data_IF_607601411592
#
_entry.id   IF_607601411592
#
_cell.length_a   1.000
_cell.length_b   1.000
_cell.length_c   1.000
_cell.angle_alpha   90.00
_cell.angle_beta   90.00
_cell.angle_gamma   90.00
#
_symmetry.space_group_name_H-M   'P 1'
#
loop_
_entity.id
_entity.type
_entity.pdbx_description
1 polymer ?
#
# COMPACT_ATOMS: atom_id res chain seq x y z
N UNK A 1 -4.01 17.19 20.97
CA UNK A 1 -3.54 16.03 21.01
C UNK A 1 -2.74 15.28 19.99
N UNK A 2 -1.86 14.27 20.63
CA UNK A 2 -0.07 14.40 20.34
C UNK A 2 -0.86 12.73 19.66
N UNK A 3 -0.28 12.20 18.20
CA UNK A 3 -0.24 10.78 17.49
C UNK A 3 1.34 10.27 17.22
N UNK A 4 1.82 9.56 17.36
CA UNK A 4 2.82 8.85 16.97
C UNK A 4 2.59 7.08 16.57
N UNK A 5 3.10 7.74 15.05
CA UNK A 5 2.58 6.57 14.07
C UNK A 5 4.24 5.85 14.12
N UNK A 6 4.32 4.55 14.61
CA UNK A 6 4.82 3.57 14.74
C UNK A 6 5.40 2.43 13.51
N UNK A 7 6.48 2.54 12.42
CA UNK A 7 6.60 1.36 11.49
C UNK A 7 8.04 0.95 11.64
N UNK A 8 8.08 -0.22 11.11
CA UNK A 8 9.45 -1.15 11.83
C UNK A 8 10.17 -2.06 10.27
N UNK A 9 9.62 -1.32 9.39
CA UNK A 9 10.19 -1.68 8.24
C UNK A 9 11.64 -0.77 8.00
N UNK A 10 12.58 -1.44 7.11
CA UNK A 10 13.81 -0.51 7.16
C UNK A 10 13.74 -0.51 5.36
N UNK A 11 12.86 -0.23 4.74
CA UNK A 11 12.96 0.34 3.15
C UNK A 11 11.29 1.22 3.43
N UNK A 12 11.56 2.18 2.50
CA UNK A 12 10.69 3.23 2.08
C UNK A 12 9.65 2.36 1.43
N UNK A 13 8.34 2.27 1.44
CA UNK A 13 7.57 1.46 0.33
C UNK A 13 6.38 2.38 1.04
N UNK A 14 5.57 1.54 0.31
CA UNK A 14 4.02 1.61 0.17
C UNK A 14 2.97 2.05 1.71
N UNK A 15 4.03 1.24 2.92
CA UNK A 15 3.11 1.31 4.22
C UNK A 15 3.97 2.69 5.16
N UNK A 16 5.28 2.94 4.71
CA UNK A 16 5.63 4.49 4.84
C UNK A 16 5.30 5.37 4.40
N UNK A 17 4.81 5.25 2.42
CA UNK A 17 4.44 6.67 2.23
C UNK A 17 3.31 6.63 2.71
N UNK A 18 2.17 5.46 3.16
CA UNK A 18 1.09 6.05 3.93
C UNK A 18 1.18 6.74 4.60
N UNK A 19 1.88 6.33 5.69
CA UNK A 19 2.06 6.68 7.11
C UNK A 19 2.57 8.33 6.93
N UNK A 20 3.67 8.79 6.28
CA UNK A 20 4.16 10.07 5.79
C UNK A 20 2.99 10.80 5.37
N UNK A 21 2.33 10.50 4.89
CA UNK A 21 0.90 11.36 3.99
C UNK A 21 -0.26 11.75 4.70
N UNK A 22 -0.40 10.55 5.33
CA UNK A 22 -1.59 10.19 6.55
C UNK A 22 -0.78 11.54 7.88
N UNK A 23 0.54 11.46 8.09
CA UNK A 23 1.06 12.14 9.22
C UNK A 23 0.89 13.69 8.42
N UNK A 24 1.19 14.14 7.29
CA UNK A 24 1.26 15.17 6.51
C UNK A 24 -0.14 16.11 7.20
N UNK A 25 -1.02 15.03 6.13
CA UNK A 25 -2.49 15.85 5.72
C UNK A 25 -2.90 15.93 7.39
N UNK A 26 -2.29 15.19 8.74
CA UNK A 26 -3.39 15.48 9.92
C UNK A 26 -2.71 16.92 11.07
N UNK A 27 -1.64 17.04 10.42
CA UNK A 27 -0.27 18.16 11.11
C UNK A 27 -0.79 19.39 11.28
N UNK A 28 -2.33 19.69 10.42
CA UNK A 28 -2.70 21.13 10.77
C UNK A 28 -3.77 21.00 12.04
N UNK A 29 -4.15 19.77 12.68
CA UNK A 29 -4.98 19.29 13.66
C UNK A 29 -4.74 19.18 14.93
N UNK A 30 -3.52 18.48 14.42
CA UNK A 30 -3.01 17.40 15.49
C UNK A 30 -1.13 16.93 15.12
N UNK A 31 -0.35 17.01 16.67
CA UNK A 31 0.56 16.72 16.81
C UNK A 31 0.97 15.69 16.32
N UNK A 32 1.87 15.83 15.70
CA UNK A 32 2.53 14.28 14.44
C UNK A 32 3.58 13.65 14.68
N UNK A 33 4.08 12.34 14.91
CA UNK A 33 5.32 12.22 15.33
C UNK A 33 5.67 10.57 14.80
N UNK A 34 6.46 10.75 13.65
CA UNK A 34 7.06 9.48 12.98
C UNK A 34 7.84 8.46 13.61
N UNK A 35 8.20 7.51 14.08
CA UNK A 35 9.06 6.37 14.70
C UNK A 35 9.46 5.37 14.03
N UNK A 36 10.34 5.61 13.07
CA UNK A 36 11.10 4.55 12.44
C UNK A 36 12.34 4.31 12.25
N UNK A 37 12.86 3.29 11.52
CA UNK A 37 14.58 3.54 11.32
C UNK A 37 14.82 3.89 10.43
N UNK A 38 16.04 4.02 10.46
CA UNK A 38 17.51 5.17 10.27
C UNK A 38 16.44 5.39 8.59
N UNK A 39 16.86 4.04 7.97
CA UNK A 39 16.38 3.81 6.84
C UNK A 39 15.48 4.96 5.79
N UNK A 40 14.41 4.95 6.58
CA UNK A 40 13.29 5.62 6.44
C UNK A 40 12.78 7.10 6.90
N UNK A 41 13.80 7.51 7.52
CA UNK A 41 14.00 8.71 8.04
C UNK A 41 14.36 10.05 6.99
N UNK A 42 14.90 9.81 6.37
CA UNK A 42 15.78 10.20 5.14
C UNK A 42 14.72 10.50 3.93
N UNK A 43 13.52 9.92 3.81
CA UNK A 43 12.19 9.97 3.01
C UNK A 43 11.42 10.80 3.57
N UNK A 44 11.54 11.60 4.77
CA UNK A 44 10.33 12.26 5.61
C UNK A 44 10.72 13.54 5.78
N UNK A 45 9.81 14.48 5.35
CA UNK A 45 10.05 16.12 5.56
C UNK A 45 8.82 16.55 5.97
N UNK A 46 9.01 17.72 6.65
CA UNK A 46 7.75 18.37 7.06
C UNK A 46 7.15 17.56 9.10
N UNK A 47 7.53 16.34 8.75
CA UNK A 47 6.54 16.67 10.16
C UNK A 47 8.07 15.79 10.76
N UNK A 48 8.01 15.41 12.07
CA UNK A 48 8.66 15.34 13.50
C UNK A 48 9.26 13.91 13.56
N UNK A 49 10.67 13.60 12.77
CA UNK A 49 10.31 12.04 13.55
C UNK A 49 11.17 11.62 14.24
N UNK A 50 11.60 10.16 15.08
CA UNK A 50 12.18 9.67 15.64
C UNK A 50 12.92 8.68 15.08
N UNK A 51 14.56 8.08 15.13
CA UNK A 51 14.88 7.71 14.97
C UNK A 51 14.77 6.61 16.25
N UNK A 52 14.05 5.12 15.67
CA UNK A 52 14.02 4.15 16.70
C UNK A 52 14.19 2.19 15.71
N UNK A 53 15.00 2.48 15.93
CA UNK A 53 15.56 0.86 15.26
C UNK A 53 15.08 -0.35 16.51
N UNK A 54 14.03 -0.97 15.99
CA UNK A 54 12.79 -2.00 16.69
C UNK A 54 13.69 -3.38 16.30
N UNK A 55 14.51 -3.81 17.21
CA UNK A 55 14.86 -5.12 16.77
C UNK A 55 13.64 -6.64 16.27
N UNK A 56 13.85 -7.16 17.70
CA UNK A 56 12.59 -8.48 17.83
C UNK A 56 11.53 -7.59 18.38
N UNK A 57 10.37 -8.55 18.02
CA UNK A 57 8.91 -7.94 18.68
C UNK A 57 9.01 -8.29 20.30
N UNK A 58 9.47 -9.04 20.44
CA UNK A 58 9.48 -9.95 22.07
C UNK A 58 10.58 -8.76 22.72
N UNK A 59 11.25 -7.99 22.19
CA UNK A 59 12.65 -7.57 23.26
C UNK A 59 11.43 -6.68 24.18
N UNK A 60 11.91 -6.93 25.76
CA UNK A 60 11.94 -5.80 26.47
C UNK A 60 12.50 -4.58 26.61
N UNK A 61 13.87 -4.83 25.80
CA UNK A 61 13.99 -3.14 26.07
C UNK A 61 13.84 -2.31 24.64
N UNK A 62 13.17 -3.00 23.59
CA UNK A 62 12.97 -2.16 22.64
C UNK A 62 11.06 -1.87 23.07
N UNK A 63 11.03 -2.31 24.20
CA UNK A 63 9.41 -1.78 24.75
C UNK A 63 9.58 -0.64 25.70
N UNK A 64 10.77 -0.79 26.59
CA UNK A 64 11.01 0.03 27.40
C UNK A 64 11.76 0.91 27.16
N UNK A 65 12.36 1.09 25.88
CA UNK A 65 12.98 2.75 25.08
C UNK A 65 11.44 3.24 24.47
N UNK A 66 10.76 2.35 23.81
CA UNK A 66 9.62 2.62 23.40
C UNK A 66 8.75 3.60 24.15
N UNK A 67 8.32 2.97 25.45
CA UNK A 67 7.67 3.45 26.36
C UNK A 67 8.49 5.03 27.19
N UNK A 68 9.82 5.01 27.16
CA UNK A 68 10.01 6.10 27.58
C UNK A 68 10.29 7.08 26.49
N UNK A 69 10.34 6.81 24.92
CA UNK A 69 10.22 7.86 24.59
C UNK A 69 8.48 8.31 24.05
N UNK A 70 7.84 7.76 24.33
CA UNK A 70 6.15 8.23 24.10
C UNK A 70 5.76 9.00 25.19
N UNK A 71 6.40 8.41 26.53
CA UNK A 71 6.03 9.65 27.96
C UNK A 71 6.85 10.47 27.60
N UNK A 72 8.44 10.95 27.35
CA UNK A 72 9.34 12.33 26.84
C UNK A 72 8.68 12.79 25.93
N UNK A 73 7.33 12.70 24.70
CA UNK A 73 7.09 12.94 24.15
C UNK A 73 5.39 13.54 24.72
N UNK A 74 5.44 13.00 25.63
CA UNK A 74 3.78 13.16 25.68
C UNK A 74 2.85 12.84 24.49
N UNK A 75 3.03 11.46 24.27
CA UNK A 75 1.95 10.65 23.24
C UNK A 75 0.99 10.67 23.89
N UNK A 76 -0.38 10.78 23.33
CA UNK A 76 -1.57 9.96 23.93
C UNK A 76 -2.17 8.91 23.02
N UNK A 77 -1.82 8.88 21.78
CA UNK A 77 -2.19 7.39 20.88
C UNK A 77 -0.70 7.13 20.29
N UNK A 78 -0.23 6.25 20.02
CA UNK A 78 0.43 5.13 19.52
C UNK A 78 -0.67 4.28 18.63
N UNK A 79 -0.51 4.99 16.90
CA UNK A 79 -0.90 4.20 16.05
C UNK A 79 0.25 3.35 15.25
N UNK A 80 0.06 2.04 15.27
CA UNK A 80 0.75 1.23 14.88
C UNK A 80 0.46 0.44 13.57
N UNK A 81 1.81 0.25 12.53
CA UNK A 81 1.23 0.07 10.98
C UNK A 81 1.88 -1.57 10.77
N UNK A 82 1.14 -2.28 10.24
CA UNK A 82 1.89 -3.40 10.08
C UNK A 82 2.21 -4.48 11.14
N UNK A 83 1.87 -5.78 10.93
CA UNK A 83 1.60 -6.84 12.33
C UNK A 83 3.09 -6.78 13.38
N UNK A 84 4.09 -6.35 13.11
CA UNK A 84 5.05 -5.99 13.99
C UNK A 84 5.21 -4.74 14.86
N UNK A 85 5.00 -4.07 14.68
CA UNK A 85 4.51 -2.64 15.11
C UNK A 85 3.39 -2.58 15.83
N UNK A 86 2.33 -3.19 15.36
CA UNK A 86 0.97 -3.84 16.44
C UNK A 86 0.96 -5.16 17.28
N UNK A 87 2.11 -5.58 16.54
CA UNK A 87 2.15 -6.74 18.38
C UNK A 87 3.58 -5.66 19.52
N UNK A 88 3.89 -4.81 18.93
CA UNK A 88 5.35 -4.30 20.06
C UNK A 88 4.12 -3.18 20.93
N UNK A 89 3.38 -2.27 20.14
CA UNK A 89 1.86 -1.68 20.32
C UNK A 89 0.93 -1.91 21.79
N UNK A 90 0.57 -3.28 21.24
CA UNK A 90 0.04 -4.17 22.08
C UNK A 90 0.28 -4.34 23.42
N UNK A 91 1.39 -4.52 23.04
CA UNK A 91 2.50 -4.92 24.77
C UNK A 91 2.84 -3.51 25.57
N UNK A 92 2.62 -2.55 24.83
CA UNK A 92 3.01 -1.35 25.72
C UNK A 92 1.93 -1.08 26.18
N UNK A 93 0.24 -1.48 25.31
CA UNK A 93 -0.77 -0.85 26.03
C UNK A 93 -0.90 -1.76 27.30
N UNK A 94 -0.72 -3.28 27.12
CA UNK A 94 -0.77 -4.22 27.84
C UNK A 94 -0.27 -3.29 29.43
N UNK A 95 1.10 -3.32 29.33
CA UNK A 95 1.79 -2.76 30.13
C UNK A 95 1.77 -1.85 31.16
N UNK A 96 1.49 -0.35 29.94
CA UNK A 96 1.44 0.90 30.24
C UNK A 96 0.25 1.70 30.30
N UNK A 97 -0.65 0.92 29.65
CA UNK A 97 -2.33 1.69 29.54
C UNK A 97 -2.02 2.58 28.32
N UNK A 98 -0.84 2.64 27.22
CA UNK A 98 -1.18 3.66 26.57
C UNK A 98 -2.54 3.07 25.72
N UNK A 99 -2.78 3.90 24.52
CA UNK A 99 -4.18 3.78 24.02
C UNK A 99 -3.27 3.67 22.53
N UNK A 100 -3.78 2.30 22.02
CA UNK A 100 -3.32 1.82 20.56
C UNK A 100 -4.32 1.84 19.44
N UNK A 101 -4.17 2.22 18.35
CA UNK A 101 -4.87 2.14 17.11
C UNK A 101 -3.71 1.15 16.04
N UNK A 102 -3.87 0.48 15.37
CA UNK A 102 -3.42 -0.61 14.23
C UNK A 102 -4.15 -0.73 13.11
N UNK A 103 -3.55 -0.28 12.06
CA UNK A 103 -3.66 -0.21 10.81
C UNK A 103 -2.97 -1.93 10.45
N UNK A 104 -3.75 -2.35 9.66
CA UNK A 104 -3.93 -3.89 8.70
C UNK A 104 -3.95 -3.56 7.17
N UNK A 105 -2.56 -3.27 6.79
CA UNK A 105 -2.13 -3.33 5.59
C UNK A 105 -2.31 -4.46 4.23
N UNK A 106 -2.28 -5.25 5.02
CA UNK A 106 -2.18 -7.29 4.16
C UNK A 106 -2.61 -7.99 5.22
N UNK A 107 -2.93 -9.55 4.62
CA UNK A 107 -3.03 -10.39 5.24
C UNK A 107 -1.28 -10.96 5.76
N UNK A 108 -1.12 -11.17 7.18
CA UNK A 108 -0.14 -12.19 7.74
C UNK A 108 -0.94 -12.73 8.30
N UNK A 109 -0.52 -13.85 9.06
CA UNK A 109 -0.30 -14.97 9.94
C UNK A 109 -0.32 -14.50 11.17
N UNK A 110 -1.89 -14.56 11.96
CA UNK A 110 -1.87 -14.04 13.35
C UNK A 110 -1.52 -15.12 14.34
N UNK A 111 -0.58 -14.69 14.99
CA UNK A 111 -0.18 -15.43 16.13
C UNK A 111 -0.91 -14.18 17.03
N UNK A 112 -1.74 -14.53 17.90
CA UNK A 112 -2.05 -13.98 18.94
C UNK A 112 -3.69 -13.29 19.02
N UNK A 113 -4.60 -14.18 19.41
CA UNK A 113 -5.78 -13.95 20.14
C UNK A 113 -5.19 -13.07 21.28
N UNK A 114 -4.08 -12.98 22.12
CA UNK A 114 -4.30 -12.04 23.40
C UNK A 114 -3.44 -10.90 23.16
N UNK A 115 -3.81 -10.01 21.93
CA UNK A 115 -2.80 -8.85 21.89
C UNK A 115 -4.00 -7.85 20.96
N UNK A 116 -4.81 -7.03 21.43
CA UNK A 116 -5.97 -6.56 21.03
C UNK A 116 -5.53 -4.88 21.20
N UNK A 117 -5.35 -4.20 20.36
CA UNK A 117 -5.36 -2.52 20.14
C UNK A 117 -6.72 -2.14 20.62
N UNK A 118 -6.17 -1.09 21.05
CA UNK A 118 -7.89 -0.13 21.33
C UNK A 118 -8.57 -0.25 20.30
N UNK A 119 -7.98 0.10 18.97
CA UNK A 119 -9.05 0.30 17.70
C UNK A 119 -8.07 -0.27 16.57
N UNK A 120 -9.24 -0.98 15.36
CA UNK A 120 -8.09 -2.02 14.65
C UNK A 120 -8.82 -0.97 13.20
N UNK A 121 -8.11 -0.59 12.53
CA UNK A 121 -8.30 0.01 11.34
C UNK A 121 -7.77 -1.34 10.10
N UNK A 122 -8.79 -1.62 9.45
CA UNK A 122 -8.58 -2.40 8.04
C UNK A 122 -8.56 -1.38 6.48
N UNK A 123 -7.53 -1.77 5.90
CA UNK A 123 -7.42 -0.90 4.39
C UNK A 123 -8.27 -1.57 3.58
N UNK A 124 -9.22 -2.50 3.79
CA UNK A 124 -9.94 -3.20 3.13
C UNK A 124 -11.11 -3.66 3.83
N UNK A 125 -12.36 -4.17 3.18
CA UNK A 125 -13.69 -4.66 4.35
C UNK A 125 -13.18 -5.53 4.81
N UNK A 126 -12.47 -6.79 4.02
CA UNK A 126 -12.04 -8.03 4.46
C UNK A 126 -11.39 -7.94 5.76
N UNK A 127 -10.30 -6.99 5.38
CA UNK A 127 -9.57 -7.13 6.68
C UNK A 127 -10.04 -6.33 8.17
N UNK A 128 -10.62 -5.47 7.10
CA UNK A 128 -11.61 -4.69 8.79
C UNK A 128 -12.58 -5.87 9.53
N UNK A 129 -13.57 -6.43 8.99
CA UNK A 129 -13.80 -7.57 9.19
C UNK A 129 -13.71 -9.03 10.22
N UNK A 130 -12.23 -8.72 9.20
CA UNK A 130 -11.41 -10.19 10.32
C UNK A 130 -11.19 -9.55 11.38
N UNK A 131 -11.60 -8.35 12.24
CA UNK A 131 -11.55 -8.35 13.62
C UNK A 131 -12.88 -7.94 14.10
N UNK A 132 -13.12 -8.27 15.30
CA UNK A 132 -14.08 -7.46 15.70
C UNK A 132 -14.23 -6.48 15.86
N UNK A 133 -15.23 -5.63 15.47
CA UNK A 133 -14.46 -3.80 15.62
C UNK A 133 -14.19 -3.30 14.88
N UNK A 134 -13.23 -4.17 14.01
CA UNK A 134 -12.51 -3.54 12.86
C UNK A 134 -13.69 -2.28 12.03
N UNK A 135 -13.10 -1.42 11.80
CA UNK A 135 -12.89 0.22 11.34
C UNK A 135 -12.39 0.10 9.37
N UNK A 136 -13.34 -0.07 8.39
CA UNK A 136 -12.78 0.22 7.17
C UNK A 136 -11.93 1.75 7.18
N UNK A 137 -11.39 1.77 6.63
CA UNK A 137 -10.85 3.33 6.25
C UNK A 137 -9.43 2.76 4.61
N UNK A 138 -9.92 2.70 3.87
CA UNK A 138 -9.21 2.54 2.51
C UNK A 138 -7.92 3.42 2.66
N UNK A 139 -7.27 2.68 1.85
CA UNK A 139 -6.06 3.36 1.27
C UNK A 139 -6.31 4.74 0.54
N UNK A 140 -5.82 5.62 0.15
CA UNK A 140 -6.20 6.38 -1.15
C UNK A 140 -5.06 7.16 -2.14
N UNK A 141 -5.58 7.75 -2.79
CA UNK A 141 -4.61 8.34 -3.86
C UNK A 141 -4.64 10.15 -3.71
N UNK A 142 -3.16 10.37 -3.66
CA UNK A 142 -2.67 12.37 -3.77
C UNK A 142 -3.13 12.50 -4.54
N UNK A 143 -4.05 13.97 -4.85
CA UNK A 143 -4.35 14.42 -5.58
C UNK A 143 -3.75 15.63 -6.33
N UNK A 144 -2.64 15.76 -5.11
CA UNK A 144 -1.81 16.79 -6.22
C UNK A 144 -0.30 15.89 -6.84
N UNK A 145 -0.79 14.81 -7.00
CA UNK A 145 -0.04 13.92 -7.71
C UNK A 145 -0.56 13.74 -9.53
N UNK A 146 -1.75 14.04 -9.42
CA UNK A 146 -2.55 14.20 -10.61
C UNK A 146 -1.99 14.93 -12.06
N UNK A 147 -1.51 14.17 -12.57
CA UNK A 147 -0.73 14.51 -14.03
C UNK A 147 -1.95 14.36 -14.64
N UNK A 148 -1.95 14.95 -16.01
CA UNK A 148 -2.87 14.84 -17.13
C UNK A 148 -2.44 13.49 -17.81
N UNK A 149 -3.04 12.42 -18.26
CA UNK A 149 -2.36 11.28 -19.12
C UNK A 149 -1.71 12.56 -20.65
N UNK A 150 -0.26 12.18 -20.45
CA UNK A 150 -0.19 12.74 -22.23
C UNK A 150 -0.53 12.34 -23.52
N UNK A 151 -0.51 10.63 -23.86
CA UNK A 151 -0.65 10.52 -25.08
C UNK A 151 -0.90 8.82 -24.65
N UNK A 152 -0.71 7.83 -23.93
CA UNK A 152 -0.84 6.44 -23.44
C UNK A 152 -0.28 5.24 -24.90
N UNK A 153 0.78 5.93 -24.98
CA UNK A 153 1.65 5.88 -26.42
C UNK A 153 2.86 4.37 -25.86
N UNK A 154 3.13 4.63 -24.33
CA UNK A 154 4.18 3.84 -23.73
C UNK A 154 3.68 2.47 -23.67
N UNK A 155 4.65 1.38 -22.91
CA UNK A 155 4.33 0.30 -22.53
C UNK A 155 3.17 0.16 -21.69
N UNK A 156 2.60 -0.65 -21.19
CA UNK A 156 1.76 -1.58 -20.49
C UNK A 156 3.00 -1.52 -19.18
N UNK A 157 2.18 -1.01 -18.11
CA UNK A 157 3.54 -1.03 -16.68
C UNK A 157 2.48 -2.20 -15.60
N UNK A 158 3.35 -2.82 -14.69
CA UNK A 158 3.04 -3.70 -13.83
C UNK A 158 4.03 -2.78 -12.63
N UNK A 159 3.49 -2.92 -11.57
CA UNK A 159 4.11 -1.95 -10.32
C UNK A 159 4.10 -2.45 -8.80
N UNK A 160 5.16 -2.69 -8.62
CA UNK A 160 5.49 -3.67 -7.29
C UNK A 160 6.48 -4.83 -6.56
N UNK A 161 6.83 -4.96 -5.16
CA UNK A 161 7.67 -5.41 -5.37
C UNK A 161 8.29 -6.70 -5.49
N UNK A 162 9.04 -6.82 -6.14
CA UNK A 162 9.74 -8.40 -7.02
C UNK A 162 9.20 -9.50 -6.13
N UNK A 163 8.32 -9.98 -5.75
CA UNK A 163 7.98 -11.29 -4.65
C UNK A 163 6.74 -12.39 -5.29
N UNK A 164 6.86 -13.27 -5.24
CA UNK A 164 5.80 -14.32 -5.52
C UNK A 164 4.38 -13.85 -5.41
N UNK A 165 3.98 -12.92 -3.99
CA UNK A 165 2.85 -12.51 -4.10
C UNK A 165 2.24 -11.52 -5.04
N UNK A 166 3.25 -10.97 -5.77
CA UNK A 166 2.95 -9.79 -6.88
C UNK A 166 2.41 -10.88 -8.63
N UNK A 167 3.25 -12.41 -8.63
CA UNK A 167 2.22 -12.89 -9.43
C UNK A 167 2.96 -12.59 -11.08
N UNK A 168 4.40 -11.91 -10.74
CA UNK A 168 5.05 -11.32 -11.85
C UNK A 168 5.51 -12.83 -12.78
N UNK A 169 5.56 -14.03 -12.13
CA UNK A 169 5.98 -14.82 -12.93
C UNK A 169 4.78 -15.86 -13.80
N UNK A 170 3.54 -15.66 -13.25
CA UNK A 170 2.26 -15.80 -14.19
C UNK A 170 2.11 -14.66 -15.26
N UNK A 171 2.54 -13.46 -14.64
CA UNK A 171 2.47 -12.15 -15.77
C UNK A 171 3.02 -12.39 -16.99
N UNK A 172 4.54 -12.73 -16.93
CA UNK A 172 5.55 -13.29 -17.79
C UNK A 172 4.78 -14.39 -18.63
N UNK A 173 4.43 -15.38 -18.15
CA UNK A 173 3.93 -16.44 -18.67
C UNK A 173 2.81 -15.83 -19.66
N UNK A 174 1.98 -15.31 -19.22
CA UNK A 174 0.66 -14.91 -20.04
C UNK A 174 1.11 -14.10 -20.85
N UNK A 175 2.44 -13.34 -21.38
CA UNK A 175 2.72 -12.32 -22.09
C UNK A 175 3.35 -13.37 -23.49
N UNK A 176 2.89 -14.43 -23.75
CA UNK A 176 4.15 -15.39 -24.65
C UNK A 176 3.37 -14.95 -26.21
N UNK A 177 2.06 -14.80 -25.83
CA UNK A 177 0.94 -14.49 -27.32
C UNK A 177 1.08 -12.90 -28.05
N UNK A 178 1.71 -12.03 -26.45
CA UNK A 178 1.07 -10.38 -26.72
C UNK A 178 2.30 -9.86 -27.18
N UNK A 179 2.13 -8.73 -28.15
CA UNK A 179 2.77 -8.30 -29.07
C UNK A 179 3.09 -7.27 -28.11
N UNK A 180 2.20 -6.34 -27.47
CA UNK A 180 2.70 -4.98 -26.65
C UNK A 180 3.77 -5.14 -25.63
N UNK A 181 4.21 -4.49 -25.22
CA UNK A 181 5.45 -4.13 -24.88
C UNK A 181 4.88 -3.93 -23.26
N UNK A 182 5.50 -4.38 -22.38
CA UNK A 182 5.01 -4.17 -20.93
C UNK A 182 6.57 -4.12 -19.91
N UNK A 183 6.66 -3.37 -18.67
CA UNK A 183 7.64 -2.98 -18.16
C UNK A 183 6.76 -3.49 -16.84
N UNK A 184 7.90 -4.29 -16.23
CA UNK A 184 7.89 -4.73 -14.94
C UNK A 184 8.71 -3.40 -14.07
N UNK A 185 7.76 -2.92 -12.89
CA UNK A 185 8.44 -1.76 -12.02
C UNK A 185 8.93 -2.32 -10.72
N UNK A 186 9.66 -2.41 -10.12
CA UNK A 186 10.15 -2.35 -8.88
C UNK A 186 11.18 -3.26 -8.57
N UNK A 187 11.51 -3.69 -7.04
CA UNK A 187 13.05 -4.50 -6.45
C UNK A 187 12.55 -5.26 -5.91
N UNK A 188 13.23 -6.54 -5.76
CA UNK A 188 12.86 -7.89 -4.65
C UNK A 188 13.62 -9.12 -5.45
N UNK A 189 13.31 -9.58 -4.21
CA UNK A 189 14.61 -10.98 -4.49
C UNK A 189 14.08 -11.63 -5.61
N UNK A 190 12.89 -11.92 -6.08
CA UNK A 190 12.32 -12.44 -7.50
C UNK A 190 13.40 -12.18 -8.73
N UNK A 191 14.31 -10.68 -8.65
CA UNK A 191 14.61 -10.28 -10.04
C UNK A 191 15.25 -10.96 -10.59
N UNK A 192 16.90 -11.88 -10.66
CA UNK A 192 17.10 -12.72 -11.64
C UNK A 192 15.98 -13.84 -11.60
N UNK A 193 15.18 -14.55 -10.90
CA UNK A 193 14.53 -15.32 -11.53
C UNK A 193 13.32 -15.09 -12.60
N UNK A 194 12.70 -13.64 -12.77
CA UNK A 194 12.12 -12.89 -13.45
C UNK A 194 12.74 -12.76 -14.65
N UNK A 195 13.89 -12.41 -14.75
CA UNK A 195 14.92 -12.36 -16.14
C UNK A 195 15.27 -13.77 -16.47
N UNK A 196 15.92 -14.21 -15.83
CA UNK A 196 15.75 -15.35 -16.42
C UNK A 196 14.62 -16.11 -17.06
N UNK A 197 13.23 -15.79 -16.49
CA UNK A 197 11.86 -16.51 -17.43
C UNK A 197 11.74 -15.66 -18.50
N UNK A 198 12.18 -14.29 -18.54
CA UNK A 198 11.81 -13.59 -19.80
C UNK A 198 12.72 -14.01 -20.96
N UNK A 199 14.16 -14.06 -20.41
CA UNK A 199 15.05 -14.77 -21.57
C UNK A 199 15.05 -16.06 -22.11
N UNK A 200 14.65 -16.99 -20.92
CA UNK A 200 13.97 -18.25 -21.32
C UNK A 200 12.61 -18.32 -22.49
N UNK A 201 11.88 -17.46 -22.87
CA UNK A 201 10.61 -16.79 -23.18
C UNK A 201 10.69 -16.24 -24.36
N UNK A 202 11.87 -15.99 -24.56
CA UNK A 202 12.76 -15.25 -25.96
C UNK A 202 11.59 -13.94 -25.96
N UNK A 203 11.12 -13.44 -25.11
CA UNK A 203 10.55 -12.28 -24.64
C UNK A 203 11.23 -11.16 -24.19
N UNK A 204 12.36 -10.66 -24.59
CA UNK A 204 13.67 -9.35 -24.02
C UNK A 204 13.05 -8.41 -24.57
N UNK A 205 12.58 -8.71 -25.73
CA UNK A 205 12.29 -7.29 -26.87
C UNK A 205 10.75 -6.89 -26.58
N UNK A 206 9.78 -7.58 -25.24
CA UNK A 206 8.36 -6.84 -25.22
C UNK A 206 7.95 -6.51 -23.60
N UNK A 207 9.52 -7.35 -23.06
CA UNK A 207 9.24 -7.70 -21.45
C UNK A 207 10.71 -6.85 -20.76
N UNK A 208 10.35 -5.81 -20.06
CA UNK A 208 11.59 -5.12 -19.56
C UNK A 208 11.58 -5.06 -17.91
N UNK A 209 12.13 -5.20 -17.33
CA UNK A 209 12.32 -4.88 -15.57
C UNK A 209 13.00 -3.47 -15.21
N UNK A 210 12.89 -2.45 -14.48
CA UNK A 210 13.16 -1.81 -14.06
C UNK A 210 13.08 -1.47 -12.81
N UNK A 211 14.33 -1.47 -12.24
CA UNK A 211 14.81 -1.64 -10.61
C UNK A 211 14.49 -0.37 -9.98
N UNK A 212 16.01 0.78 -10.82
CA UNK A 212 15.77 1.84 -10.09
C UNK A 212 14.98 2.97 -10.65
N UNK A 213 13.62 2.40 -10.27
CA UNK A 213 12.67 3.55 -10.29
C UNK A 213 11.92 4.65 -9.13
N UNK A 214 12.62 5.91 -8.81
CA UNK A 214 12.02 6.64 -7.65
C UNK A 214 10.57 7.28 -7.92
N UNK A 215 9.93 7.81 -6.91
CA UNK A 215 8.53 7.98 -7.06
C UNK A 215 8.28 9.16 -8.25
N UNK A 216 9.00 10.32 -8.48
CA UNK A 216 8.78 11.19 -9.68
C UNK A 216 8.66 9.97 -10.77
N UNK A 217 9.75 9.21 -11.29
CA UNK A 217 10.12 8.32 -12.61
C UNK A 217 8.91 7.23 -12.17
N UNK A 218 8.57 6.95 -11.27
CA UNK A 218 7.25 6.37 -11.39
C UNK A 218 5.95 7.05 -12.23
N UNK A 219 5.89 8.63 -11.58
CA UNK A 219 4.64 9.24 -11.88
C UNK A 219 5.05 9.44 -13.25
N UNK A 220 5.63 9.93 -13.77
CA UNK A 220 6.03 9.43 -15.12
C UNK A 220 6.00 8.40 -16.32
N UNK A 221 5.77 7.45 -15.59
CA UNK A 221 5.44 6.06 -15.93
C UNK A 221 3.97 5.97 -16.32
N UNK A 222 3.59 6.46 -15.42
CA UNK A 222 1.54 6.51 -15.03
C UNK A 222 1.48 7.69 -16.17
N UNK A 223 1.87 8.59 -16.65
CA UNK A 223 1.33 9.57 -17.65
C UNK A 223 1.40 8.88 -19.05
N UNK A 224 2.60 7.67 -19.28
CA UNK A 224 2.31 7.56 -20.61
C UNK A 224 2.23 6.51 -20.97
N UNK A 225 1.44 5.27 -19.86
CA UNK A 225 1.57 4.42 -20.00
C UNK A 225 -0.04 3.83 -20.33
N UNK A 226 -0.01 2.92 -21.22
CA UNK A 226 -1.48 2.71 -21.85
C UNK A 226 -2.28 1.86 -21.21
N UNK A 227 -1.39 0.98 -19.93
CA UNK A 227 -2.80 0.73 -18.66
C UNK A 227 -1.51 0.22 -18.03
N UNK A 228 -2.46 -0.10 -16.41
CA UNK A 228 -1.68 -0.67 -15.41
C UNK A 228 -2.50 -2.67 -15.70
N UNK A 229 -1.19 -3.28 -15.14
CA UNK A 229 -1.49 -4.46 -15.09
C UNK A 229 -1.11 -5.22 -13.30
N UNK A 230 -1.98 -5.70 -12.76
CA UNK A 230 -2.07 -6.01 -11.39
C UNK A 230 -2.44 -7.79 -11.53
N UNK A 231 -1.03 -8.75 -11.53
CA UNK A 231 -1.22 -9.82 -11.18
C UNK A 231 -1.24 -10.41 -9.93
N UNK A 232 -1.01 -9.55 -9.20
CA UNK A 232 -1.02 -10.16 -7.57
C UNK A 232 -1.66 -11.36 -7.15
N UNK A 233 -1.27 -12.42 -6.74
CA UNK A 233 -2.32 -13.60 -5.84
C UNK A 233 -2.93 -13.15 -4.90
N UNK A 234 -2.42 -12.00 -3.92
CA UNK A 234 -3.05 -11.13 -3.00
C UNK A 234 -2.42 -10.14 -2.67
N UNK A 235 -3.62 -9.19 -2.65
CA UNK A 235 -3.46 -7.59 -2.10
C UNK A 235 -4.27 -7.39 -0.42
N UNK A 236 -3.51 -6.52 0.14
CA UNK A 236 -4.76 -5.44 0.95
C UNK A 236 -5.22 -4.21 0.40
N UNK A 237 -4.29 -3.26 0.16
CA UNK A 237 -5.12 -2.11 -0.50
C UNK A 237 -3.83 -1.56 -1.19
N UNK A 238 -3.90 -2.13 -2.94
CA UNK A 238 -2.74 -1.45 -3.46
C UNK A 238 -2.96 -0.55 -4.41
N UNK A 239 -1.78 0.49 -3.61
CA UNK A 239 -1.82 1.49 -4.06
C UNK A 239 -1.92 2.25 -5.57
N UNK A 240 -1.47 1.12 -6.04
CA UNK A 240 -0.48 0.98 -7.45
C UNK A 240 -1.90 1.75 -8.46
N UNK A 241 -3.09 0.76 -7.83
CA UNK A 241 -4.30 0.82 -8.96
C UNK A 241 -4.60 2.25 -8.68
N UNK A 242 -4.84 2.81 -7.05
CA UNK A 242 -5.29 4.27 -7.19
C UNK A 242 -4.33 5.18 -7.59
N UNK A 243 -3.30 5.13 -7.55
CA UNK A 243 -2.42 5.85 -8.93
C UNK A 243 -2.71 5.93 -9.92
N UNK A 244 -3.20 4.56 -10.67
CA UNK A 244 -3.49 4.30 -12.19
C UNK A 244 -4.59 5.20 -11.76
N UNK A 245 -5.53 5.30 -11.93
CA UNK A 245 -7.16 5.97 -12.01
C UNK A 245 -6.86 7.22 -11.30
N UNK A 246 -5.93 7.68 -10.59
CA UNK A 246 -5.75 8.99 -10.20
C UNK A 246 -4.50 9.92 -11.68
N UNK A 247 -4.06 8.55 -12.16
CA UNK A 247 -3.72 9.31 -13.53
C UNK A 247 -4.44 8.73 -14.65
N UNK A 248 -5.84 8.44 -14.46
CA UNK A 248 -6.19 8.18 -15.34
C UNK A 248 -5.91 7.34 -16.53
N UNK A 249 -5.09 6.19 -16.08
CA UNK A 249 -4.52 4.57 -16.35
C UNK A 249 -5.19 3.82 -16.23
N UNK A 250 -5.97 3.16 -17.09
CA UNK A 250 -6.64 1.88 -17.21
C UNK A 250 -6.42 0.75 -16.45
N UNK A 251 -7.07 -0.26 -15.83
CA UNK A 251 -6.20 -0.86 -15.06
C UNK A 251 -6.67 -2.25 -15.34
N UNK A 252 -6.28 -3.43 -15.49
CA UNK A 252 -6.65 -4.92 -15.77
C UNK A 252 -5.90 -5.49 -14.45
N UNK A 253 -6.55 -6.22 -13.68
CA UNK A 253 -5.84 -7.06 -12.64
C UNK A 253 -6.78 -8.45 -11.89
N UNK A 254 -5.94 -8.77 -11.01
CA UNK A 254 -6.86 -10.33 -10.62
C UNK A 254 -7.60 -9.45 -9.18
N UNK A 255 -8.64 -10.68 -8.76
CA UNK A 255 -9.96 -9.96 -8.09
C UNK A 255 -9.49 -10.28 -6.70
N UNK A 256 -8.47 -9.41 -6.12
CA UNK A 256 -7.55 -9.46 -4.79
C UNK A 256 -7.74 -8.08 -4.30
N UNK A 257 -7.88 -8.16 -2.90
CA UNK A 257 -7.89 -6.89 -1.82
C UNK A 257 -9.32 -5.61 -2.39
N UNK A 258 -8.91 -4.71 -2.40
CA UNK A 258 -9.77 -3.97 -2.77
C UNK A 258 -10.08 -3.10 -4.25
N UNK A 259 -9.48 -3.97 -5.21
CA UNK A 259 -9.30 -4.05 -6.57
C UNK A 259 -10.71 -4.24 -7.41
N UNK A 260 -11.68 -5.66 -6.52
CA UNK A 260 -13.56 -5.27 -7.63
C UNK A 260 -13.75 -4.54 -7.01
N UNK A 261 -13.51 -3.18 -5.99
CA UNK A 261 -14.28 -2.59 -5.77
C UNK A 261 -14.31 -0.85 -6.51
N UNK A 262 -12.75 -1.36 -7.00
CA UNK A 262 -12.43 -0.14 -7.64
C UNK A 262 -12.42 0.03 -9.16
N UNK A 263 -12.80 -1.13 -10.28
CA UNK A 263 -12.85 -1.69 -11.17
C UNK A 263 -13.73 -2.45 -11.68
N UNK A 264 -14.43 -2.38 -13.01
CA UNK A 264 -15.47 -3.21 -13.23
C UNK A 264 -15.05 -4.79 -13.40
N UNK A 265 -15.98 -5.43 -13.31
CA UNK A 265 -15.37 -6.95 -13.50
C UNK A 265 -14.97 -7.35 -14.96
N UNK A 266 -15.40 -7.24 -16.11
CA UNK A 266 -14.49 -7.39 -16.81
C UNK A 266 -13.29 -7.12 -17.27
N UNK A 267 -12.57 -6.55 -16.28
CA UNK A 267 -10.89 -6.46 -16.25
C UNK A 267 -10.43 -6.95 -15.49
N UNK A 268 -11.57 -8.01 -14.58
CA UNK A 268 -10.94 -8.68 -13.36
C UNK A 268 -10.71 -10.09 -13.58
N UNK A 269 -9.59 -11.02 -13.95
CA UNK A 269 -9.27 -11.94 -13.72
C UNK A 269 -8.96 -12.68 -12.50
N UNK A 270 -9.56 -13.84 -12.37
CA UNK A 270 -9.10 -14.64 -10.97
C UNK A 270 -7.73 -15.30 -10.54
N UNK A 271 -7.38 -14.95 -9.47
CA UNK A 271 -5.93 -14.91 -9.01
C UNK A 271 -5.46 -16.47 -9.14
N UNK A 272 -4.13 -16.40 -9.50
CA UNK A 272 -3.39 -17.86 -9.55
C UNK A 272 -3.85 -18.79 -10.45
N UNK A 273 -4.42 -17.93 -11.26
CA UNK A 273 -5.17 -19.01 -13.00
C UNK A 273 -4.25 -18.08 -14.38
N UNK A 274 -3.27 -18.78 -14.59
CA UNK A 274 -2.70 -18.43 -15.86
C UNK A 274 -3.44 -18.22 -17.00
N UNK A 275 -4.32 -19.53 -17.06
CA UNK A 275 -4.87 -19.45 -18.54
C UNK A 275 -5.89 -18.16 -18.47
N UNK A 276 -6.59 -18.00 -17.64
CA UNK A 276 -7.46 -17.05 -17.52
C UNK A 276 -6.81 -15.57 -17.44
N UNK A 277 -5.76 -15.22 -16.86
CA UNK A 277 -5.24 -13.88 -16.97
C UNK A 277 -4.61 -14.17 -18.84
N UNK A 278 -4.03 -14.95 -19.18
CA UNK A 278 -3.79 -14.79 -20.76
C UNK A 278 -4.89 -14.41 -20.99
N UNK A 279 -6.01 -15.21 -21.48
CA UNK A 279 -7.41 -14.98 -21.87
C UNK A 279 -8.09 -13.25 -21.85
N UNK A 280 -7.64 -13.14 -20.86
CA UNK A 280 -8.54 -11.75 -20.14
C UNK A 280 -7.07 -10.54 -20.97
N UNK A 281 -5.85 -11.16 -20.99
CA UNK A 281 -4.98 -9.84 -21.51
C UNK A 281 -5.29 -10.00 -23.34
N UNK A 282 -5.38 -11.19 -23.68
CA UNK A 282 -5.30 -11.13 -25.34
C UNK A 282 -6.68 -9.92 -25.65
N UNK A 283 -7.61 -10.45 -24.72
CA UNK A 283 -9.16 -9.80 -25.29
C UNK A 283 -9.11 -7.92 -25.11
N UNK A 284 -8.40 -8.09 -23.57
CA UNK A 284 -8.76 -6.76 -23.63
C UNK A 284 -7.82 -5.40 -23.99
N UNK A 285 -6.54 -5.91 -23.55
CA UNK A 285 -5.15 -5.16 -23.78
C UNK A 285 -5.60 -4.11 -24.71
N UNK A 286 -5.81 -4.97 -26.33
CA UNK A 286 -6.31 -3.78 -27.62
C UNK A 286 -7.85 -2.85 -26.92
N UNK A 287 -8.53 -2.29 -26.27
CA UNK A 287 -9.17 -1.95 -25.48
C UNK A 287 -9.07 -1.24 -24.05
N UNK A 288 -8.09 -1.85 -24.11
CA UNK A 288 -7.50 -1.12 -22.31
C UNK A 288 -7.50 0.32 -22.62
N UNK A 289 -6.26 1.17 -23.42
CA UNK A 289 -6.04 2.47 -23.63
C UNK A 289 -7.24 3.20 -24.20
N UNK A 290 -8.08 2.73 -24.72
CA UNK A 290 -9.58 3.41 -25.36
C UNK A 290 -10.26 3.68 -24.07
N UNK A 291 -10.40 2.78 -22.49
CA UNK A 291 -11.49 3.50 -21.56
C UNK A 291 -11.42 4.77 -21.10
N UNK A 292 -12.30 5.48 -20.86
CA UNK A 292 -12.71 6.23 -19.87
C UNK A 292 -12.34 6.26 -18.60
N UNK A 293 -11.31 6.53 -18.06
CA UNK A 293 -11.02 6.55 -16.57
C UNK A 293 -11.50 8.18 -16.26
N UNK A 294 -12.02 8.74 -16.35
CA UNK A 294 -12.19 9.96 -15.86
C UNK A 294 -13.60 10.13 -14.92
N UNK A 295 -14.80 8.97 -15.77
CA UNK A 295 -15.60 9.05 -14.71
C UNK A 295 -15.50 8.03 -13.63
N UNK A 296 -14.55 6.86 -13.82
CA UNK A 296 -14.47 6.35 -12.39
C UNK A 296 -13.39 7.02 -11.53
N UNK A 297 -12.51 7.61 -11.91
CA UNK A 297 -11.71 8.64 -10.96
C UNK A 297 -12.96 9.57 -10.02
N UNK A 298 -13.87 10.21 -11.09
CA UNK A 298 -14.87 10.80 -10.23
C UNK A 298 -15.42 10.80 -9.73
N UNK A 299 -16.20 9.25 -9.67
CA UNK A 299 -16.61 8.80 -8.54
C UNK A 299 -16.37 8.11 -7.45
N UNK A 300 -15.02 7.75 -7.30
CA UNK A 300 -14.09 7.37 -6.13
C UNK A 300 -13.63 8.64 -5.34
N UNK A 301 -13.07 9.40 -6.12
CA UNK A 301 -12.44 10.86 -5.48
C UNK A 301 -12.84 11.34 -3.99
N UNK A 302 -14.53 10.85 -3.86
CA UNK A 302 -14.59 11.16 -2.06
C UNK A 302 -14.50 10.07 -1.55
N UNK A 303 -14.48 9.23 -1.95
CA UNK A 303 -14.23 7.99 -0.75
C UNK A 303 -12.68 7.59 -0.48
N UNK A 304 -11.94 7.82 -1.83
CA UNK A 304 -10.41 7.27 -1.80
C UNK A 304 -9.59 8.44 -2.15
N UNK A 305 -9.89 9.57 -0.71
CA UNK A 305 -9.12 11.18 -1.27
C UNK A 305 -8.62 10.64 0.44
N UNK A 306 -7.42 11.35 0.77
CA UNK A 306 -6.67 11.18 1.92
C UNK A 306 -7.16 12.46 2.89
N UNK A 307 -8.10 13.74 2.43
CA UNK A 307 -8.86 13.95 3.27
C UNK A 307 -10.41 13.32 4.06
N UNK A 308 -10.80 12.09 3.44
CA UNK A 308 -11.87 11.36 3.64
C UNK A 308 -11.04 10.65 4.64
N UNK A 309 -9.66 9.73 4.16
CA UNK A 309 -8.96 8.56 5.06
C UNK A 309 -8.75 9.19 6.77
N UNK A 310 -7.91 10.83 6.37
CA UNK A 310 -7.34 11.67 8.10
C UNK A 310 -8.87 11.60 8.61
N UNK A 311 -9.99 12.35 7.79
CA UNK A 311 -11.49 12.69 8.84
C UNK A 311 -11.45 11.46 9.35
N UNK A 312 -11.66 10.13 8.46
CA UNK A 312 -11.67 8.92 9.38
C UNK A 312 -11.20 8.45 10.70
N UNK A 313 -9.92 8.66 10.76
CA UNK A 313 -9.01 8.09 11.56
C UNK A 313 -9.09 9.10 12.48
N UNK A 314 -8.96 10.33 12.39
CA UNK A 314 -9.17 11.36 13.46
C UNK A 314 -10.63 10.88 14.11
N UNK A 315 -11.55 10.44 13.74
CA UNK A 315 -12.37 10.24 14.26
C UNK A 315 -12.44 9.01 15.37
N UNK A 316 -12.02 7.90 14.57
CA UNK A 316 -11.45 6.76 15.66
C UNK A 316 -10.21 7.42 16.85
N UNK A 317 -9.35 8.65 16.76
CA UNK A 317 -8.60 8.82 17.54
C UNK A 317 -9.35 9.63 18.99
N UNK A 318 -10.76 10.54 18.61
CA UNK A 318 -11.13 11.30 19.52
C UNK A 318 -12.13 10.32 20.04
N UNK A 319 -12.62 9.28 19.35
CA UNK A 319 -13.58 8.45 20.12
C UNK A 319 -12.77 7.65 21.03
N UNK A 320 -11.51 7.69 20.72
CA UNK A 320 -10.38 6.44 21.78
C UNK A 320 -10.45 7.33 23.06
N UNK A 321 -10.34 8.61 22.78
CA UNK A 321 -9.59 9.79 24.08
C UNK A 321 -10.77 10.02 24.44
N UNK A 322 -12.16 10.13 24.31
CA UNK A 322 -13.30 10.28 24.95
C UNK A 322 -13.60 9.54 26.01
N UNK A 323 -13.58 7.93 25.41
CA UNK A 323 -13.55 6.64 26.07
C UNK A 323 -12.62 6.65 27.54
N UNK A 324 -11.24 6.98 27.33
CA UNK A 324 -10.68 6.97 28.93
C UNK A 324 -11.03 8.39 29.06
N UNK A 325 -11.28 9.15 29.16
CA UNK A 325 -11.42 10.47 29.99
C UNK A 325 -12.90 10.09 30.84
#
# INVERSE_FOLDING_TARGET
>A
MKIAHLVTSKIFAGIEQHVYELACEMSEDTEQIIMCNKEVVNNIQGVKTICMKMGSRYSPFNLIKLIHVLRKNHVDILHCHGAKASSIGCWAKRIFGILVVSTIHGHKSRDSSFLIPSATIGVNKKLANSVKGGIFIPNWFNPMHAGKPSTRRGPFIAIGRLETVKGFNLLINSWVNIEQSLEIIGSGPEEGSLRRLITSLELDNRISIVTDCNYPSIEEKYKTAKGLIVSSLREGGPRVVLEAINHEVPVLGTRVGIIPELISNEFLTEPNNQIALQSTLEEILPLLPQIDMKGIKHALIAEYSIKSASKKTKDVYFSLARAKS
#
